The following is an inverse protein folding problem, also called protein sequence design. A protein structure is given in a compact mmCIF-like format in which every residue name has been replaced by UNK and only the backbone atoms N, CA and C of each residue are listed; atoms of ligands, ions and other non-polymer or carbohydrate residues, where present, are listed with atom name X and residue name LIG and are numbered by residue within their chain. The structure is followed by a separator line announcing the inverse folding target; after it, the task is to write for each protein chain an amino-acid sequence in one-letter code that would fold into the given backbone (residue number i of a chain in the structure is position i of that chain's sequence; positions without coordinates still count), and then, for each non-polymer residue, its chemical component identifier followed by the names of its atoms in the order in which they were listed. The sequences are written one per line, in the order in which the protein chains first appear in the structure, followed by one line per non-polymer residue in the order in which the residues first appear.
data_IF_778137215730
#
_entry.id   IF_778137215730
#
_cell.length_a   1.000
_cell.length_b   1.000
_cell.length_c   1.000
_cell.angle_alpha   90.00
_cell.angle_beta   90.00
_cell.angle_gamma   90.00
#
_symmetry.space_group_name_H-M   'P 1'
#
loop_
_entity.id
_entity.type
_entity.pdbx_description
1 polymer ?
#
# COMPACT_ATOMS: atom_id res chain seq x y z
N UNK A 1 -4.45 1.80 -15.16
CA UNK A 1 -3.38 1.32 -14.03
C UNK A 1 -3.09 2.78 -13.85
N UNK A 2 -2.80 2.65 -12.34
CA UNK A 2 -3.15 3.93 -11.72
C UNK A 2 -1.86 3.72 -10.80
N UNK A 3 -1.39 5.99 -10.75
CA UNK A 3 0.29 5.39 -10.27
C UNK A 3 0.13 6.40 -8.74
N UNK A 4 0.80 5.66 -7.79
CA UNK A 4 0.72 6.61 -6.52
C UNK A 4 2.16 7.33 -6.03
N UNK A 5 2.06 8.16 -5.60
CA UNK A 5 2.94 9.51 -5.63
C UNK A 5 3.29 9.07 -3.65
N UNK A 6 4.19 9.40 -3.16
CA UNK A 6 4.64 8.85 -2.04
C UNK A 6 5.78 10.12 -1.50
N UNK A 7 5.61 10.59 -0.58
CA UNK A 7 6.28 11.35 0.40
C UNK A 7 6.77 11.37 1.61
N UNK A 8 7.90 11.42 1.97
CA UNK A 8 8.53 11.14 3.00
C UNK A 8 8.00 11.72 4.84
N UNK A 9 7.68 11.14 5.17
CA UNK A 9 7.36 11.31 6.51
C UNK A 9 8.21 10.95 7.88
N UNK A 10 8.67 12.42 8.15
CA UNK A 10 9.62 12.13 9.26
C UNK A 10 8.63 11.34 10.94
N UNK A 11 7.82 11.96 10.99
CA UNK A 11 6.46 11.44 11.87
C UNK A 11 6.44 9.83 12.20
N UNK A 12 6.19 9.12 10.59
CA UNK A 12 5.93 7.97 10.72
C UNK A 12 7.92 7.09 10.02
N UNK A 13 8.49 8.05 10.17
CA UNK A 13 10.19 7.63 9.64
C UNK A 13 10.06 6.61 8.31
N UNK A 14 8.79 6.86 7.55
CA UNK A 14 8.42 6.30 6.46
C UNK A 14 8.41 7.00 5.29
N UNK A 15 8.24 6.16 4.04
CA UNK A 15 7.81 7.07 2.27
C UNK A 15 6.07 6.70 2.52
N UNK A 16 5.57 7.53 2.34
CA UNK A 16 3.94 7.63 2.57
C UNK A 16 2.92 7.90 1.40
N UNK A 17 1.98 7.01 1.21
CA UNK A 17 0.89 6.95 0.17
C UNK A 17 0.56 8.40 0.56
N UNK A 18 -0.66 9.15 -0.24
CA UNK A 18 -1.94 9.74 -0.15
C UNK A 18 -3.02 8.51 0.46
N UNK A 19 -4.27 8.89 0.92
CA UNK A 19 -5.17 7.55 0.92
C UNK A 19 -5.58 7.52 -0.54
N UNK A 20 -5.87 5.81 -0.74
CA UNK A 20 -6.18 5.38 -1.81
C UNK A 20 -7.62 5.16 -1.38
N UNK A 21 -8.88 5.53 -2.06
CA UNK A 21 -10.18 4.99 -2.08
C UNK A 21 -10.23 3.87 -2.46
N UNK A 22 -10.84 2.48 -2.75
CA UNK A 22 -10.97 1.47 -3.48
C UNK A 22 -12.32 1.18 -3.38
N UNK A 23 -12.72 0.57 -4.43
CA UNK A 23 -14.20 0.19 -5.07
C UNK A 23 -14.51 -0.87 -5.50
N UNK A 24 -13.30 -1.70 -5.76
CA UNK A 24 -13.17 -3.30 -6.19
C UNK A 24 -12.05 -3.68 -6.03
N UNK A 25 -11.85 -5.33 -6.34
CA UNK A 25 -10.17 -5.73 -6.34
C UNK A 25 -9.34 -5.16 -7.32
N UNK A 26 -8.34 -5.23 -6.29
CA UNK A 26 -7.01 -4.46 -7.02
C UNK A 26 -5.91 -5.78 -6.91
N UNK A 27 -4.88 -5.25 -7.98
CA UNK A 27 -3.65 -6.04 -8.36
C UNK A 27 -2.39 -5.01 -7.83
N UNK A 28 -2.09 -4.71 -6.54
CA UNK A 28 -0.82 -3.65 -6.47
C UNK A 28 0.29 -3.78 -6.61
N UNK A 29 1.15 -3.07 -7.38
CA UNK A 29 2.25 -3.76 -7.41
C UNK A 29 3.61 -2.59 -6.90
N UNK A 30 4.46 -2.57 -5.72
CA UNK A 30 5.20 -2.05 -5.45
C UNK A 30 6.71 -2.49 -5.91
N UNK A 31 7.18 -1.25 -6.19
CA UNK A 31 9.01 -1.64 -6.36
C UNK A 31 9.80 -0.58 -5.57
N UNK A 32 10.62 -1.27 -4.46
CA UNK A 32 11.70 0.18 -3.58
C UNK A 32 13.03 -0.01 -4.47
N UNK A 33 13.32 1.13 -4.19
CA UNK A 33 14.61 1.20 -4.57
C UNK A 33 15.97 0.51 -4.25
N UNK A 34 15.51 0.31 -3.20
CA UNK A 34 16.11 -1.38 -2.23
C UNK A 34 15.67 -1.30 -1.23
N UNK A 35 16.16 -2.61 -0.76
CA UNK A 35 15.17 -3.87 0.26
C UNK A 35 14.67 -3.04 1.40
N UNK A 36 13.27 -3.16 1.61
CA UNK A 36 12.92 -2.67 2.90
C UNK A 36 11.12 -3.22 3.25
N UNK A 37 10.45 -2.55 3.88
CA UNK A 37 9.65 -3.28 4.59
C UNK A 37 8.07 -2.23 4.05
N UNK A 38 7.41 -3.14 3.93
CA UNK A 38 5.11 -2.82 3.09
C UNK A 38 5.17 -3.04 4.40
N UNK A 39 3.70 -1.75 4.68
CA UNK A 39 3.35 -1.49 5.99
C UNK A 39 1.86 -1.32 4.75
N UNK A 40 0.23 -1.89 4.76
CA UNK A 40 -0.43 -1.50 4.14
C UNK A 40 -1.58 -1.14 5.70
N UNK A 41 -1.79 0.06 6.36
CA UNK A 41 -3.28 0.55 6.72
C UNK A 41 -4.70 0.39 5.93
N UNK A 42 -5.41 0.01 6.43
CA UNK A 42 -6.76 -0.55 5.59
C UNK A 42 -8.03 0.31 6.77
N UNK A 43 -8.61 1.29 6.54
CA UNK A 43 -9.89 1.59 6.69
C UNK A 43 -10.74 1.41 5.70
N UNK A 44 -12.58 0.68 6.79
CA UNK A 44 -13.47 0.39 6.55
C UNK A 44 -14.92 1.04 6.62
N UNK A 45 -14.64 2.39 6.65
CA UNK A 45 -15.22 3.55 6.97
C UNK A 45 -15.58 4.03 8.37
N UNK A 46 -14.77 3.03 9.30
CA UNK A 46 -15.10 3.16 10.92
C UNK A 46 -14.17 4.36 11.41
N UNK A 47 -12.97 4.98 10.58
CA UNK A 47 -12.28 5.20 11.12
C UNK A 47 -10.75 4.94 11.88
N UNK A 48 -11.09 3.62 12.18
CA UNK A 48 -10.04 2.77 12.32
C UNK A 48 -9.01 2.91 11.00
N UNK A 49 -7.51 2.65 11.37
CA UNK A 49 -6.57 2.14 10.32
C UNK A 49 -5.53 1.11 10.46
N UNK A 50 -6.57 -0.01 11.03
CA UNK A 50 -5.10 -1.39 11.10
C UNK A 50 -4.30 -1.49 10.36
N UNK A 51 -3.21 -2.15 10.34
CA UNK A 51 -2.93 -3.11 9.65
C UNK A 51 -2.85 -4.10 8.54
N UNK A 52 -2.66 -3.97 7.98
CA UNK A 52 -3.00 -5.28 6.80
C UNK A 52 -2.23 -6.41 7.14
N UNK A 53 -2.34 -7.87 7.45
CA UNK A 53 -1.62 -8.63 7.67
C UNK A 53 -1.12 -8.99 6.13
N UNK A 54 0.61 -8.77 5.92
CA UNK A 54 1.43 -9.21 4.74
C UNK A 54 2.02 -10.58 5.29
N UNK A 55 2.08 -11.55 4.66
CA UNK A 55 3.11 -12.64 4.72
C UNK A 55 4.56 -12.26 4.91
N UNK A 56 5.33 -12.63 5.27
CA UNK A 56 6.71 -12.43 5.10
C UNK A 56 7.22 -12.53 3.60
N UNK A 57 7.58 -11.82 3.09
CA UNK A 57 7.86 -11.84 1.51
C UNK A 57 9.43 -12.40 1.57
N UNK A 58 9.68 -13.04 0.48
CA UNK A 58 11.71 -13.64 0.63
C UNK A 58 11.77 -12.28 -0.45
N UNK A 59 11.59 -11.76 -1.23
CA UNK A 59 12.13 -10.58 -2.09
C UNK A 59 11.55 -9.18 -1.01
N UNK A 60 12.08 -8.56 -0.83
CA UNK A 60 11.66 -7.07 -0.29
C UNK A 60 12.03 -6.12 -1.11
N UNK A 61 12.63 -6.15 -2.32
CA UNK A 61 12.12 -5.28 -3.23
C UNK A 61 10.97 -4.96 -3.85
N UNK A 62 10.70 -5.97 -4.36
CA UNK A 62 9.18 -6.17 -4.61
C UNK A 62 8.10 -6.98 -4.61
N UNK A 63 6.93 -6.07 -4.18
CA UNK A 63 5.98 -6.52 -3.79
C UNK A 63 4.87 -6.75 -4.41
N UNK A 64 3.70 -7.81 -4.58
CA UNK A 64 3.14 -8.07 -5.86
C UNK A 64 1.69 -8.76 -5.02
N UNK A 65 0.77 -7.75 -4.96
CA UNK A 65 -0.55 -7.93 -3.71
C UNK A 65 -1.93 -8.18 -4.70
N UNK A 66 -3.02 -9.08 -4.41
CA UNK A 66 -4.12 -9.09 -4.49
C UNK A 66 -4.81 -8.65 -3.29
N UNK A 67 -5.71 -7.59 -3.70
CA UNK A 67 -6.26 -6.56 -2.38
C UNK A 67 -7.66 -6.99 -2.92
N UNK A 68 -8.48 -8.20 -1.67
CA UNK A 68 -9.95 -8.03 -1.83
C UNK A 68 -10.63 -7.17 -1.36
N UNK A 69 -11.90 -6.32 -2.09
CA UNK A 69 -12.67 -4.97 -1.19
C UNK A 69 -14.42 -5.97 -0.98
N UNK A 70 -14.36 -5.99 0.09
CA UNK A 70 -15.75 -6.35 0.71
C UNK A 70 -16.27 -5.74 1.92
N UNK A 71 -17.39 -4.94 2.01
CA UNK A 71 -17.78 -4.48 0.65
C UNK A 71 -18.05 -2.90 0.74
N UNK A 72 -18.52 -2.48 -0.32
CA UNK A 72 -18.61 -0.90 -0.93
C UNK A 72 -17.65 -0.21 -0.85
N UNK A 73 -16.63 0.19 0.35
CA UNK A 73 -15.41 1.26 -0.33
C UNK A 73 -14.97 1.19 1.46
N UNK A 74 -13.17 0.65 0.47
CA UNK A 74 -11.98 0.67 1.50
C UNK A 74 -11.00 1.67 1.30
N UNK A 75 -10.52 2.53 2.26
CA UNK A 75 -9.25 3.61 2.06
C UNK A 75 -8.13 2.70 2.49
N UNK A 76 -7.01 2.91 1.74
CA UNK A 76 -5.56 2.18 2.18
C UNK A 76 -5.17 3.39 1.94
N UNK A 77 -4.00 3.33 2.44
CA UNK A 77 -2.22 3.93 2.83
C UNK A 77 -1.47 3.20 2.79
N UNK A 78 -0.41 3.55 2.17
CA UNK A 78 0.66 2.54 1.86
C UNK A 78 1.97 3.16 2.45
N UNK A 79 2.81 2.23 3.58
CA UNK A 79 4.27 2.86 4.29
C UNK A 79 5.20 1.82 3.54
N UNK A 80 6.27 2.51 3.46
CA UNK A 80 7.27 1.85 2.92
C UNK A 80 8.76 2.11 3.36
N UNK A 81 9.53 1.67 4.26
CA UNK A 81 10.36 1.92 4.69
C UNK A 81 11.87 2.48 4.14
N UNK A 82 11.79 2.44 2.87
CA UNK A 82 12.84 2.80 1.85
C UNK A 82 11.90 3.17 0.48
N UNK A 83 12.54 4.42 -0.32
CA UNK A 83 11.99 4.99 -1.26
C UNK A 83 11.05 4.29 -2.40
N UNK A 84 10.49 4.17 -2.63
CA UNK A 84 9.52 3.52 -3.88
C UNK A 84 10.03 4.16 -5.09
N UNK A 85 11.00 3.19 -6.08
CA UNK A 85 10.56 3.40 -7.43
C UNK A 85 9.66 3.56 -8.01
N UNK A 86 8.57 3.11 -7.63
CA UNK A 86 7.23 2.91 -8.22
C UNK A 86 6.02 2.24 -7.38
N UNK A 87 4.99 2.44 -7.39
CA UNK A 87 3.71 1.93 -6.98
C UNK A 87 2.99 2.58 -7.55
N UNK A 88 2.09 1.21 -8.13
CA UNK A 88 0.78 1.35 -9.09
C UNK A 88 -0.11 0.05 -8.57
N UNK A 89 -1.26 0.35 -9.06
CA UNK A 89 -2.30 -0.62 -9.18
C UNK A 89 -3.64 -0.76 -10.63
N UNK A 90 -3.90 -1.83 -10.61
CA UNK A 90 -5.09 -1.73 -11.33
C UNK A 90 -6.13 -2.42 -10.80
N UNK A 91 -7.64 -2.34 -11.36
CA UNK A 91 -8.64 -2.75 -11.14
C UNK A 91 -8.63 -4.27 -11.53
N UNK A 92 -9.47 -5.09 -11.07
CA UNK A 92 -9.17 -6.53 -11.50
C UNK A 92 -11.04 -7.15 -11.35
#
# INVERSE_FOLDING_TARGET
MEYVSTNYSEEELAWVSPEITLQRDIYLMITLKRPGKLVIRQDRGDGKKPRVPIRAHKNTCEFKLRLRVIPETIKIQIFTSSEPKEIKYAYI
#
